data_IF_572706878604
#
_entry.id   IF_572706878604
#
_cell.length_a   1.000
_cell.length_b   1.000
_cell.length_c   1.000
_cell.angle_alpha   90.00
_cell.angle_beta   90.00
_cell.angle_gamma   90.00
#
_symmetry.space_group_name_H-M   'P 1'
#
loop_
_entity.id
_entity.type
_entity.pdbx_description
1 polymer ?
#
# COMPACT_ATOMS: atom_id res chain seq x y z
N UNK A 1 -4.43 21.37 -4.20
CA UNK A 1 -4.25 20.46 -5.38
C UNK A 1 -2.97 20.08 -5.49
N UNK A 2 -2.39 18.79 -4.97
CA UNK A 2 -0.72 18.56 -5.03
C UNK A 2 -0.68 17.97 -6.64
N UNK A 3 0.31 17.57 -7.09
CA UNK A 3 0.69 17.16 -8.58
C UNK A 3 0.32 15.43 -8.91
N UNK A 4 -0.31 14.86 -8.09
CA UNK A 4 -0.62 14.02 -7.81
C UNK A 4 -2.09 13.65 -8.23
N UNK A 5 -2.99 14.89 -8.13
CA UNK A 5 -4.35 14.96 -8.41
C UNK A 5 -4.77 15.11 -9.76
N UNK A 6 -5.15 14.15 -10.47
CA UNK A 6 -5.87 14.64 -11.64
C UNK A 6 -6.11 13.13 -12.42
N UNK A 7 -7.10 13.15 -13.43
CA UNK A 7 -7.38 11.85 -14.34
C UNK A 7 -5.92 11.27 -14.71
N UNK A 8 -5.75 9.65 -14.88
CA UNK A 8 -4.50 9.65 -15.93
C UNK A 8 -4.39 9.94 -16.65
N UNK A 9 -3.20 10.25 -16.92
CA UNK A 9 -2.59 11.05 -17.73
C UNK A 9 -0.77 10.67 -17.84
N UNK A 10 -0.04 10.70 -19.24
CA UNK A 10 1.12 10.34 -18.71
C UNK A 10 2.53 10.96 -17.94
N UNK A 11 1.80 11.91 -17.53
CA UNK A 11 2.97 12.66 -15.81
C UNK A 11 2.20 12.23 -15.19
N UNK A 12 0.86 12.03 -14.38
CA UNK A 12 0.68 11.86 -13.27
C UNK A 12 0.90 10.43 -12.82
N UNK A 13 0.66 9.24 -14.14
CA UNK A 13 1.22 8.25 -13.97
C UNK A 13 2.65 7.74 -13.44
N UNK A 14 3.57 8.85 -14.24
CA UNK A 14 4.67 8.70 -13.87
C UNK A 14 5.54 8.76 -12.27
N UNK A 15 4.73 9.93 -12.01
CA UNK A 15 4.70 10.45 -10.64
C UNK A 15 4.06 9.16 -9.62
N UNK A 16 3.36 8.82 -9.63
CA UNK A 16 2.37 7.24 -9.20
C UNK A 16 3.28 6.44 -8.89
N UNK A 17 4.13 6.35 -10.38
CA UNK A 17 4.42 4.96 -10.54
C UNK A 17 6.22 5.67 -10.02
N UNK A 18 6.90 6.31 -9.83
CA UNK A 18 7.87 6.41 -8.90
C UNK A 18 7.68 6.29 -7.45
N UNK A 19 6.35 6.95 -6.68
CA UNK A 19 6.41 6.43 -5.27
C UNK A 19 6.59 4.95 -4.83
N UNK A 20 6.15 4.06 -5.43
CA UNK A 20 6.51 2.64 -5.69
C UNK A 20 7.29 2.12 -6.07
N UNK A 21 8.33 3.10 -6.66
CA UNK A 21 9.35 2.35 -7.94
C UNK A 21 10.66 1.38 -6.75
N UNK A 22 10.91 1.68 -5.51
CA UNK A 22 11.49 1.20 -5.00
C UNK A 22 11.61 -0.03 -5.05
N UNK A 23 10.37 -0.86 -5.13
CA UNK A 23 10.25 -2.12 -5.56
C UNK A 23 10.68 -3.45 -4.00
N UNK A 24 11.36 -4.35 -4.75
CA UNK A 24 11.37 -5.20 -4.11
C UNK A 24 13.46 -5.57 -4.00
N UNK A 25 13.97 -5.81 -2.53
CA UNK A 25 15.13 -5.30 -2.58
C UNK A 25 15.93 -6.65 -1.88
N UNK A 26 17.03 -6.71 -1.83
CA UNK A 26 18.29 -7.63 -1.27
C UNK A 26 18.13 -7.35 -0.30
N UNK A 27 18.06 -8.47 1.13
CA UNK A 27 18.47 -8.33 1.78
C UNK A 27 19.82 -9.44 2.32
N UNK A 28 20.85 -9.05 3.27
CA UNK A 28 22.06 -10.35 3.63
C UNK A 28 21.04 -11.24 4.47
N UNK A 29 21.43 -12.09 4.79
CA UNK A 29 21.26 -13.61 5.47
C UNK A 29 20.92 -12.98 7.08
N UNK A 30 21.97 -12.23 7.56
CA UNK A 30 22.23 -11.66 8.58
C UNK A 30 20.70 -10.82 8.83
N UNK A 31 20.73 -9.96 8.17
CA UNK A 31 19.39 -9.28 7.92
C UNK A 31 17.61 -9.66 8.21
N UNK A 32 18.03 -10.89 7.26
CA UNK A 32 16.95 -12.04 7.14
C UNK A 32 16.72 -12.73 8.51
N UNK A 33 17.76 -13.16 9.11
CA UNK A 33 17.77 -13.87 10.53
C UNK A 33 17.38 -13.23 11.83
N UNK A 34 17.40 -11.64 11.20
CA UNK A 34 16.37 -11.14 12.59
C UNK A 34 14.93 -10.52 12.45
N UNK A 35 14.39 -11.30 10.95
CA UNK A 35 12.90 -10.56 11.04
C UNK A 35 12.37 -11.67 11.44
N UNK A 36 11.40 -10.99 12.56
CA UNK A 36 10.35 -11.88 13.09
C UNK A 36 9.65 -13.61 12.10
N UNK A 37 9.61 -13.59 10.75
CA UNK A 37 9.30 -13.73 9.92
C UNK A 37 10.24 -13.98 8.54
N UNK A 38 10.74 -14.67 8.88
CA UNK A 38 12.41 -14.61 7.75
C UNK A 38 11.68 -15.61 6.23
N UNK A 39 12.18 -14.38 5.14
CA UNK A 39 11.75 -14.96 3.87
C UNK A 39 12.28 -15.87 3.58
N UNK A 40 11.70 -16.56 2.31
CA UNK A 40 12.43 -18.21 2.28
C UNK A 40 13.53 -17.46 0.72
N UNK A 41 14.71 -17.95 1.09
CA UNK A 41 15.88 -18.25 -0.03
C UNK A 41 14.86 -17.36 -1.80
N UNK A 42 15.84 -17.20 -2.82
CA UNK A 42 14.83 -16.93 -3.76
C UNK A 42 15.21 -17.84 -4.93
N UNK A 43 14.09 -18.38 -5.40
CA UNK A 43 14.19 -19.70 -6.41
C UNK A 43 15.31 -19.31 -7.28
N UNK A 44 16.21 -20.14 -8.07
CA UNK A 44 17.21 -19.51 -8.74
C UNK A 44 18.74 -18.92 -8.64
N UNK A 45 18.48 -18.46 -7.36
CA UNK A 45 19.59 -17.93 -6.55
C UNK A 45 20.54 -18.81 -5.61
N UNK A 46 21.70 -17.95 -5.44
CA UNK A 46 22.44 -18.33 -4.43
C UNK A 46 23.10 -18.03 -3.06
N UNK A 47 21.76 -17.72 -2.35
CA UNK A 47 21.72 -17.75 -1.06
C UNK A 47 20.76 -16.05 -1.06
N UNK A 48 20.55 -15.54 -1.81
CA UNK A 48 19.79 -14.28 -2.14
C UNK A 48 17.98 -14.51 -1.51
N UNK A 49 17.70 -13.48 -0.47
CA UNK A 49 16.66 -13.50 0.09
C UNK A 49 16.03 -11.86 -0.33
N UNK A 50 14.87 -11.37 -0.36
CA UNK A 50 13.80 -10.64 -1.18
C UNK A 50 13.04 -10.27 -0.06
N UNK A 51 12.28 -9.20 0.22
CA UNK A 51 11.30 -8.38 0.21
C UNK A 51 10.89 -7.14 0.11
N UNK A 52 9.49 -6.94 0.45
CA UNK A 52 8.94 -5.23 0.22
C UNK A 52 9.03 -4.57 1.30
N UNK A 53 9.07 -3.49 1.39
CA UNK A 53 8.83 -2.52 2.37
C UNK A 53 7.06 -2.16 1.91
N UNK A 54 6.44 -2.44 3.46
CA UNK A 54 4.42 -2.12 3.18
C UNK A 54 4.20 -1.17 2.59
N UNK A 55 5.03 0.20 2.82
CA UNK A 55 4.55 1.19 2.29
C UNK A 55 4.47 1.49 1.08
N UNK A 56 5.33 0.63 0.01
CA UNK A 56 5.36 0.96 -1.20
C UNK A 56 4.42 -0.32 -1.97
N UNK A 57 3.83 -1.15 -0.91
CA UNK A 57 3.06 -2.06 -1.97
C UNK A 57 1.74 -1.00 -1.41
N UNK A 58 1.39 -0.76 -0.40
CA UNK A 58 0.52 -0.06 -0.19
C UNK A 58 0.11 1.18 -1.23
N UNK A 59 1.09 2.19 -1.74
CA UNK A 59 1.04 3.04 -2.53
C UNK A 59 1.02 2.12 -3.79
N UNK A 60 1.16 1.13 -4.15
CA UNK A 60 1.20 0.25 -5.62
C UNK A 60 -0.13 -0.13 -5.98
N UNK A 61 -1.28 -0.81 -4.63
CA UNK A 61 -2.27 -1.05 -4.37
C UNK A 61 -3.02 0.23 -4.54
N UNK A 62 -3.13 1.75 -3.92
CA UNK A 62 -3.89 2.50 -4.18
C UNK A 62 -3.65 2.92 -5.59
N UNK A 63 -2.28 3.27 -6.09
CA UNK A 63 -2.25 3.85 -7.71
C UNK A 63 -2.87 2.75 -8.34
N UNK A 64 -3.24 1.25 -8.26
CA UNK A 64 -4.11 0.52 -9.30
C UNK A 64 -5.76 0.62 -9.22
N UNK A 65 -6.04 1.11 -7.82
CA UNK A 65 -7.40 1.46 -7.69
C UNK A 65 -7.64 2.83 -7.94
N UNK A 66 -6.47 3.48 -8.50
CA UNK A 66 -7.00 4.88 -8.92
C UNK A 66 -7.56 4.72 -10.31
N UNK A 67 -6.28 3.89 -10.97
CA UNK A 67 -6.81 3.29 -12.39
C UNK A 67 -7.97 2.59 -12.96
N UNK A 68 -8.53 1.90 -11.79
CA UNK A 68 -9.06 0.98 -12.18
C UNK A 68 -10.91 2.10 -11.78
N UNK A 69 -10.93 3.13 -10.87
CA UNK A 69 -11.71 3.98 -10.56
C UNK A 69 -12.08 4.72 -11.91
N UNK A 70 -11.05 5.10 -12.54
CA UNK A 70 -10.66 6.03 -13.77
C UNK A 70 -11.72 5.50 -14.90
N UNK A 71 -11.29 3.75 -14.84
CA UNK A 71 -11.36 2.61 -15.89
C UNK A 71 -13.14 3.16 -16.54
N UNK A 72 -14.24 2.95 -14.77
CA UNK A 72 -15.33 2.90 -14.77
C UNK A 72 -15.96 4.33 -14.34
N UNK A 73 -15.57 5.63 -14.33
CA UNK A 73 -15.94 6.69 -14.37
C UNK A 73 -16.10 7.16 -15.65
N UNK A 74 -17.15 7.24 -16.29
CA UNK A 74 -17.58 7.55 -17.12
C UNK A 74 -18.65 8.82 -17.31
N UNK A 75 -18.63 9.60 -18.43
CA UNK A 75 -18.89 11.02 -18.56
C UNK A 75 -19.89 11.55 -17.93
N UNK A 76 -20.57 10.93 -17.61
CA UNK A 76 -22.15 11.01 -16.86
C UNK A 76 -22.32 10.92 -15.46
N UNK A 77 -20.66 11.04 -14.63
CA UNK A 77 -20.63 10.88 -13.52
C UNK A 77 -20.27 12.82 -13.20
N UNK A 78 -21.07 12.95 -11.96
CA UNK A 78 -20.99 14.61 -11.51
C UNK A 78 -19.50 14.74 -11.43
N UNK A 79 -19.53 16.61 -12.08
CA UNK A 79 -17.62 16.98 -11.74
C UNK A 79 -17.32 16.65 -10.40
N UNK A 80 -18.74 17.27 -9.53
CA UNK A 80 -18.68 17.16 -8.07
C UNK A 80 -17.56 15.70 -7.32
N UNK A 81 -18.45 14.53 -7.43
CA UNK A 81 -18.01 12.95 -7.35
C UNK A 81 -16.95 12.72 -7.58
N UNK A 82 -16.22 12.99 -9.15
CA UNK A 82 -14.82 13.43 -9.43
C UNK A 82 -13.83 14.06 -8.83
N UNK A 83 -14.17 15.05 -8.72
CA UNK A 83 -13.49 15.89 -7.53
C UNK A 83 -13.29 15.26 -6.73
N UNK A 84 -14.31 14.84 -5.65
CA UNK A 84 -14.27 14.15 -4.14
C UNK A 84 -13.14 13.29 -4.61
N UNK A 85 -13.31 12.15 -5.74
CA UNK A 85 -12.72 10.74 -5.43
C UNK A 85 -11.33 11.11 -5.79
N UNK A 86 -11.05 12.13 -6.72
CA UNK A 86 -9.51 12.73 -6.90
C UNK A 86 -8.76 12.98 -6.16
N UNK A 87 -9.39 13.99 -5.07
CA UNK A 87 -8.67 14.34 -3.66
C UNK A 87 -8.99 13.42 -2.71
N UNK A 88 -9.82 12.59 -2.61
CA UNK A 88 -9.74 11.09 -1.56
C UNK A 88 -8.26 10.39 -2.25
N UNK A 89 -8.19 9.67 -3.55
CA UNK A 89 -7.42 9.26 -3.50
C UNK A 89 -5.69 9.84 -3.24
N UNK A 90 -5.90 11.03 -3.22
CA UNK A 90 -4.44 11.98 -2.53
C UNK A 90 -4.11 12.19 -1.69
N UNK A 91 -5.65 12.11 -0.80
CA UNK A 91 -5.23 12.12 0.78
C UNK A 91 -4.87 10.97 1.26
N UNK A 92 -5.35 9.92 0.63
CA UNK A 92 -4.97 8.59 1.43
C UNK A 92 -3.16 8.34 0.55
N UNK A 93 -3.23 8.78 -0.40
CA UNK A 93 -1.52 9.02 -0.61
C UNK A 93 -0.83 9.17 0.66
N UNK A 94 -1.22 10.69 0.48
CA UNK A 94 -0.76 11.26 1.14
C UNK A 94 -0.39 11.11 3.14
N UNK A 95 -1.21 9.91 3.78
CA UNK A 95 -1.67 9.06 5.06
C UNK A 95 -0.89 8.50 4.97
N UNK A 96 -0.65 7.16 3.65
CA UNK A 96 0.12 6.37 3.25
C UNK A 96 1.12 6.67 3.66
N UNK A 97 2.17 7.61 2.84
CA UNK A 97 3.17 8.55 3.01
C UNK A 97 3.63 8.73 4.38
N UNK A 98 2.83 9.23 5.14
CA UNK A 98 3.04 9.79 6.37
C UNK A 98 2.99 8.66 7.30
N UNK A 99 2.26 7.52 7.28
CA UNK A 99 2.48 6.40 8.33
C UNK A 99 3.72 5.65 7.84
N UNK A 100 4.08 5.71 7.15
CA UNK A 100 5.25 4.93 6.20
C UNK A 100 5.13 3.14 7.12
N UNK A 101 4.44 2.74 7.10
CA UNK A 101 4.67 1.42 7.40
C UNK A 101 5.44 0.77 6.88
N UNK A 102 6.93 0.50 7.65
CA UNK A 102 8.15 -0.40 7.40
C UNK A 102 8.25 -1.47 7.55
N UNK A 103 6.87 -2.29 7.97
CA UNK A 103 6.97 -3.97 8.09
C UNK A 103 7.57 -4.22 6.79
N UNK A 104 8.65 -5.28 6.57
CA UNK A 104 9.08 -6.43 5.91
C UNK A 104 7.87 -7.37 5.09
N UNK A 105 7.48 -7.20 3.88
CA UNK A 105 6.57 -8.28 3.37
C UNK A 105 7.86 -9.28 3.24
N UNK A 106 8.01 -10.32 3.79
CA UNK A 106 8.76 -11.67 3.19
C UNK A 106 8.11 -12.43 2.14
N UNK A 107 8.73 -13.30 1.61
CA UNK A 107 8.29 -14.38 0.55
C UNK A 107 8.27 -15.57 1.31
N UNK A 108 7.39 -16.53 0.72
CA UNK A 108 7.61 -17.63 1.19
C UNK A 108 7.76 -18.42 -0.11
N UNK A 109 7.87 -19.96 -0.22
CA UNK A 109 7.93 -20.70 -1.12
C UNK A 109 6.91 -21.62 -0.51
N UNK A 110 6.26 -21.99 -2.21
CA UNK A 110 4.91 -22.85 -2.06
C UNK A 110 4.63 -23.73 -2.66
N UNK A 111 5.10 -25.09 -2.42
CA UNK A 111 5.15 -26.52 -3.90
C UNK A 111 4.21 -27.10 -4.49
N UNK A 112 4.20 -27.11 -5.22
CA UNK A 112 3.24 -27.66 -6.49
C UNK A 112 2.32 -26.19 -7.31
N UNK A 113 3.07 -24.82 -7.42
CA UNK A 113 2.30 -23.83 -8.19
C UNK A 113 3.26 -23.70 -9.06
N UNK A 114 2.79 -22.84 -10.19
CA UNK A 114 3.66 -22.26 -11.38
C UNK A 114 3.99 -21.21 -11.10
N UNK A 115 4.01 -20.46 -10.01
CA UNK A 115 4.77 -19.80 -9.42
C UNK A 115 4.98 -19.87 -7.94
N UNK A 116 6.20 -20.74 -7.59
CA UNK A 116 6.15 -20.97 -5.80
C UNK A 116 7.02 -20.20 -4.97
N UNK A 117 7.04 -18.78 -5.55
CA UNK A 117 7.17 -18.07 -4.38
C UNK A 117 6.58 -16.68 -4.33
N UNK A 118 5.44 -16.45 -3.21
CA UNK A 118 4.58 -15.16 -2.65
C UNK A 118 5.04 -14.61 -2.03
N UNK A 119 4.75 -13.58 -1.66
CA UNK A 119 4.31 -12.26 -0.61
C UNK A 119 3.80 -13.13 0.64
N UNK A 120 3.75 -12.52 1.75
CA UNK A 120 3.56 -13.09 2.83
C UNK A 120 2.75 -11.78 3.01
N UNK A 121 1.16 -11.72 3.37
CA UNK A 121 0.73 -10.19 3.60
C UNK A 121 0.12 -10.66 5.03
N UNK A 122 0.10 -11.53 5.58
CA UNK A 122 0.50 -12.14 7.34
C UNK A 122 0.78 -11.81 8.36
N UNK A 123 1.94 -10.76 7.83
CA UNK A 123 2.85 -10.28 8.86
C UNK A 123 2.50 -9.57 9.67
N UNK A 124 2.65 -9.77 11.16
CA UNK A 124 1.80 -9.07 12.06
C UNK A 124 2.61 -7.53 12.23
N UNK A 125 1.45 -6.68 12.67
CA UNK A 125 1.79 -5.21 12.57
C UNK A 125 1.08 -4.86 14.03
N UNK A 126 1.82 -3.70 14.36
CA UNK A 126 1.39 -3.12 15.72
C UNK A 126 0.51 -2.29 15.44
N UNK A 127 -0.77 -2.18 15.42
CA UNK A 127 -2.09 -1.48 15.21
C UNK A 127 -2.35 -0.59 16.87
N UNK A 128 -3.01 0.61 16.05
CA UNK A 128 -3.48 1.79 17.31
C UNK A 128 -4.91 0.81 17.81
N UNK A 129 -5.08 0.40 19.21
CA UNK A 129 -6.19 0.06 19.60
C UNK A 129 -7.55 0.82 18.63
N UNK A 130 -7.95 0.17 17.92
CA UNK A 130 -9.13 0.53 17.49
C UNK A 130 -10.43 0.99 18.35
N UNK A 131 -10.94 0.41 19.26
CA UNK A 131 -11.97 0.66 20.08
C UNK A 131 -11.26 1.49 20.98
N UNK A 132 -10.64 1.55 21.48
CA UNK A 132 -10.33 3.12 22.64
C UNK A 132 -10.04 4.04 22.06
N UNK A 133 -9.91 4.16 20.62
CA UNK A 133 -9.91 5.73 19.44
C UNK A 133 -10.96 5.97 19.42
N UNK A 134 -12.27 4.82 18.95
CA UNK A 134 -13.56 5.30 18.41
C UNK A 134 -14.09 5.36 19.89
N UNK A 135 -13.86 4.62 21.00
CA UNK A 135 -14.64 5.16 22.39
C UNK A 135 -14.59 6.51 22.60
N UNK A 136 -13.27 7.01 22.55
CA UNK A 136 -12.57 7.96 22.98
C UNK A 136 -13.00 9.40 21.81
N UNK A 137 -13.21 9.33 20.76
CA UNK A 137 -14.09 10.07 19.69
C UNK A 137 -15.46 10.14 20.18
N UNK A 138 -16.36 9.08 20.39
CA UNK A 138 -18.13 8.76 20.25
C UNK A 138 -18.03 9.71 21.42
N UNK A 139 -17.26 9.39 22.89
CA UNK A 139 -17.42 10.66 24.38
C UNK A 139 -17.54 11.71 24.12
N UNK A 140 -16.82 12.32 22.84
CA UNK A 140 -16.69 13.72 22.99
C UNK A 140 -17.60 14.11 21.16
N UNK A 141 -18.48 13.30 20.58
CA UNK A 141 -19.10 13.41 19.75
C UNK A 141 -20.08 14.58 19.89
N UNK A 142 -20.24 15.94 19.77
CA UNK A 142 -21.15 16.80 19.38
C UNK A 142 -22.35 16.73 18.24
N UNK A 143 -22.26 16.01 17.77
CA UNK A 143 -23.28 16.00 16.47
C UNK A 143 -24.79 15.25 17.48
N UNK A 144 -25.41 16.79 17.77
CA UNK A 144 -26.45 16.66 18.47
C UNK A 144 -27.49 16.12 16.71
N UNK A 145 -28.31 15.33 16.96
CA UNK A 145 -28.73 14.63 15.89
C UNK A 145 -29.59 15.64 14.92
N UNK A 146 -28.85 14.97 13.46
CA UNK A 146 -29.82 15.54 12.25
C UNK A 146 -30.18 14.15 11.87
#
# INVERSE_FOLDING_TARGET
MTPFEGPPSPEIDALWHNLSSVGIYEITLEENSRLLWPTDETPGTDGQYYIQIEVFHQLHCLNFLRQQIYHVLDHDFPESHDKHVRHCIDYLRQVLMCHGDVHPITMYRKQGIHRNFWPNFTIPHTCRNWDRLTDWAAKRNTSIHE
#
